data_IF_755219233028
#
_entry.id   IF_755219233028
#
_cell.length_a   1.000
_cell.length_b   1.000
_cell.length_c   1.000
_cell.angle_alpha   90.00
_cell.angle_beta   90.00
_cell.angle_gamma   90.00
#
_symmetry.space_group_name_H-M   'P 1'
#
loop_
_entity.id
_entity.type
_entity.pdbx_description
1 polymer ?
#
# COMPACT_ATOMS: atom_id res chain seq x y z
N UNK A 1 -4.25 19.31 -6.10
CA UNK A 1 -4.38 18.71 -5.07
C UNK A 1 -3.58 17.35 -4.72
N UNK A 2 -3.02 17.34 -3.20
CA UNK A 2 -2.15 15.81 -2.82
C UNK A 2 -3.52 14.68 -3.05
N UNK A 3 -2.65 14.22 -3.65
CA UNK A 3 -3.36 12.49 -3.49
C UNK A 3 -2.49 11.43 -3.20
N UNK A 4 -2.59 10.56 -2.39
CA UNK A 4 -1.91 9.41 -1.79
C UNK A 4 -2.36 7.39 -2.27
N UNK A 5 -1.41 7.49 -3.00
CA UNK A 5 -1.50 5.87 -2.67
C UNK A 5 -0.74 5.28 -1.89
N UNK A 6 -1.81 4.25 -0.98
CA UNK A 6 -1.05 3.37 0.51
C UNK A 6 -1.32 1.98 -0.43
N UNK A 7 -0.08 1.77 0.25
CA UNK A 7 0.55 0.19 -0.58
C UNK A 7 0.46 -0.87 0.69
N UNK A 8 -0.71 -1.84 0.84
CA UNK A 8 -0.40 -3.04 2.08
C UNK A 8 0.60 -3.82 1.88
N UNK A 9 1.68 -3.59 2.29
CA UNK A 9 2.71 -4.61 1.97
C UNK A 9 3.54 -5.40 3.31
N UNK A 10 2.92 -5.17 4.14
CA UNK A 10 3.09 -5.99 5.41
C UNK A 10 3.19 -7.71 5.58
N UNK A 11 2.30 -8.05 4.10
CA UNK A 11 2.38 -9.30 4.18
C UNK A 11 3.39 -10.14 3.25
N UNK A 12 4.33 -9.04 2.66
CA UNK A 12 5.53 -9.67 1.80
C UNK A 12 6.50 -9.97 2.46
N UNK A 13 6.91 -11.65 1.65
CA UNK A 13 7.69 -12.47 2.69
C UNK A 13 7.30 -13.54 3.36
N UNK A 14 6.09 -13.26 3.63
CA UNK A 14 5.16 -14.45 4.79
C UNK A 14 4.85 -15.86 4.05
N UNK A 15 4.20 -15.72 2.70
CA UNK A 15 4.27 -16.54 1.99
C UNK A 15 5.10 -17.68 1.52
N UNK A 16 6.52 -17.60 0.77
CA UNK A 16 7.24 -17.98 0.06
C UNK A 16 8.25 -18.58 0.91
N UNK A 17 8.65 -18.16 2.37
CA UNK A 17 9.86 -18.00 3.11
C UNK A 17 10.83 -17.83 2.70
N UNK A 18 11.21 -16.95 1.14
CA UNK A 18 12.06 -16.33 0.66
C UNK A 18 12.79 -15.11 0.89
N UNK A 19 11.70 -13.82 1.71
CA UNK A 19 11.93 -12.90 1.75
C UNK A 19 11.57 -11.66 0.53
N UNK A 20 11.75 -10.32 0.63
CA UNK A 20 11.78 -9.53 -0.35
C UNK A 20 12.27 -9.74 -2.08
N UNK A 21 13.35 -10.07 -1.47
CA UNK A 21 14.45 -10.76 -3.17
C UNK A 21 13.62 -11.77 -4.07
N UNK A 22 12.66 -12.23 -3.39
CA UNK A 22 12.44 -13.46 -4.37
C UNK A 22 11.15 -13.30 -4.45
N UNK A 23 10.66 -11.88 -4.51
CA UNK A 23 9.16 -11.27 -5.44
C UNK A 23 9.32 -11.43 -6.96
N UNK A 24 8.36 -12.05 -7.76
CA UNK A 24 8.59 -12.77 -9.11
C UNK A 24 8.45 -11.34 -9.66
N UNK A 25 9.77 -11.44 -10.90
CA UNK A 25 9.99 -10.35 -11.45
C UNK A 25 9.04 -10.69 -12.51
N UNK A 26 8.45 -9.37 -13.12
CA UNK A 26 7.22 -9.40 -14.47
C UNK A 26 7.55 -8.94 -15.87
N UNK A 27 8.73 -8.06 -15.63
CA UNK A 27 8.82 -6.96 -16.52
C UNK A 27 10.32 -7.38 -17.08
N UNK A 28 10.71 -6.96 -18.44
CA UNK A 28 11.89 -7.39 -19.21
C UNK A 28 13.29 -6.70 -18.56
N UNK A 29 12.80 -5.60 -17.36
CA UNK A 29 13.80 -5.21 -16.66
C UNK A 29 13.84 -5.54 -14.95
N UNK A 30 13.13 -6.47 -14.86
CA UNK A 30 13.17 -7.31 -13.67
C UNK A 30 11.94 -6.30 -12.34
N UNK A 31 11.03 -5.46 -12.96
CA UNK A 31 10.16 -5.18 -12.56
C UNK A 31 9.14 -6.51 -11.77
N UNK A 32 8.57 -5.32 -10.55
CA UNK A 32 7.55 -6.72 -9.90
C UNK A 32 6.33 -5.69 -10.49
N UNK A 33 4.90 -6.57 -10.22
CA UNK A 33 3.54 -6.08 -10.02
C UNK A 33 3.14 -4.67 -9.34
N UNK A 34 4.14 -4.35 -8.06
CA UNK A 34 4.01 -2.89 -7.25
C UNK A 34 4.74 -1.73 -8.39
N UNK A 35 5.90 -2.11 -9.14
CA UNK A 35 5.97 -1.25 -9.97
C UNK A 35 5.29 -1.05 -11.04
N UNK A 36 4.58 -1.51 -11.63
CA UNK A 36 3.44 -1.14 -12.50
C UNK A 36 2.45 -0.33 -11.74
N UNK A 37 1.71 -0.47 -10.44
CA UNK A 37 0.91 0.10 -9.77
C UNK A 37 1.11 1.18 -9.34
N UNK A 38 2.54 1.71 -9.16
CA UNK A 38 3.18 2.77 -8.77
C UNK A 38 3.13 3.59 -10.01
N UNK A 39 3.46 2.70 -10.86
CA UNK A 39 4.00 3.94 -12.21
C UNK A 39 2.49 4.16 -12.71
N UNK A 40 1.43 3.26 -12.91
CA UNK A 40 -0.18 3.62 -13.42
C UNK A 40 -0.48 4.95 -12.34
N UNK A 41 -0.35 4.74 -10.91
CA UNK A 41 -1.06 5.92 -9.92
C UNK A 41 -0.12 7.28 -9.66
N UNK A 42 0.84 7.37 -10.26
CA UNK A 42 1.62 8.47 -10.79
C UNK A 42 1.33 9.25 -12.22
N UNK A 43 1.13 8.54 -12.95
CA UNK A 43 0.32 8.54 -14.55
C UNK A 43 -1.44 9.40 -14.42
N UNK A 44 -1.40 8.74 -13.49
CA UNK A 44 -3.05 9.44 -12.83
C UNK A 44 -2.85 10.42 -12.02
N UNK A 45 -1.90 10.53 -11.21
CA UNK A 45 -2.05 12.20 -10.84
C UNK A 45 -1.52 11.74 -9.44
N UNK A 46 -1.14 10.51 -8.62
CA UNK A 46 -0.74 10.63 -7.69
C UNK A 46 0.47 11.17 -7.53
N UNK A 47 0.74 11.93 -6.15
CA UNK A 47 2.00 12.31 -5.92
C UNK A 47 2.72 12.07 -4.91
N UNK A 48 2.27 10.81 -4.24
CA UNK A 48 2.66 10.23 -2.86
C UNK A 48 2.62 8.78 -2.91
N UNK A 49 3.50 7.89 -2.19
CA UNK A 49 2.98 6.49 -1.97
C UNK A 49 3.66 6.31 -0.29
N UNK A 50 2.55 5.75 0.18
CA UNK A 50 3.00 5.57 1.66
C UNK A 50 2.85 4.01 1.26
N UNK A 51 3.53 3.04 1.81
CA UNK A 51 3.48 1.58 2.17
C UNK A 51 3.71 1.48 3.97
N UNK A 52 2.62 0.42 3.91
CA UNK A 52 2.36 -0.44 5.05
C UNK A 52 2.93 -1.85 5.31
N UNK A 53 4.08 -1.71 6.18
CA UNK A 53 5.09 -2.74 6.54
C UNK A 53 5.10 -2.87 7.87
N UNK A 54 5.91 -4.37 7.95
CA UNK A 54 6.70 -4.94 8.82
C UNK A 54 8.10 -4.19 9.07
N UNK A 55 8.14 -3.92 10.58
CA UNK A 55 9.80 -3.31 10.89
C UNK A 55 10.55 -4.26 10.31
N UNK A 56 10.51 -5.69 10.68
CA UNK A 56 11.49 -6.69 10.25
C UNK A 56 11.93 -6.60 8.57
N UNK A 57 11.04 -6.11 8.04
CA UNK A 57 11.27 -6.35 6.73
C UNK A 57 11.83 -5.10 6.28
N UNK A 58 11.54 -3.68 6.52
CA UNK A 58 11.61 -2.59 6.37
C UNK A 58 13.15 -1.98 5.68
N UNK A 59 14.26 -2.56 6.80
CA UNK A 59 15.95 -2.44 5.52
C UNK A 59 15.78 -3.11 4.27
N UNK A 60 15.29 -4.69 3.90
CA UNK A 60 15.52 -5.29 3.12
C UNK A 60 14.55 -4.24 2.13
N UNK A 61 13.29 -4.57 2.28
CA UNK A 61 12.60 -3.64 1.52
C UNK A 61 13.05 -2.58 0.75
N UNK A 62 13.03 -1.60 1.81
CA UNK A 62 14.21 -0.04 1.30
C UNK A 62 15.10 0.02 0.13
N UNK A 63 16.22 -0.87 0.73
CA UNK A 63 16.87 -1.25 0.08
C UNK A 63 17.07 -2.33 -1.81
N UNK A 64 16.00 -3.13 -1.71
CA UNK A 64 15.44 -3.47 -2.46
C UNK A 64 14.20 -3.01 -3.98
N UNK A 65 12.86 -2.08 -2.75
CA UNK A 65 12.11 -1.49 -3.68
C UNK A 65 12.32 0.16 -3.24
N UNK A 66 12.32 0.55 -2.33
CA UNK A 66 12.05 1.70 -2.06
C UNK A 66 12.77 2.75 -2.16
N UNK A 67 14.15 2.68 -2.53
CA UNK A 67 14.85 3.63 -2.99
C UNK A 67 15.29 3.67 -4.44
N UNK A 68 14.70 2.75 -5.35
CA UNK A 68 14.12 3.17 -6.83
C UNK A 68 13.03 3.91 -6.83
N UNK A 69 11.68 3.53 -6.01
CA UNK A 69 10.42 4.48 -5.75
C UNK A 69 10.69 5.38 -5.26
N UNK A 70 11.85 6.04 -4.58
CA UNK A 70 11.97 7.45 -3.65
C UNK A 70 12.45 8.23 -4.84
N UNK A 71 13.53 7.65 -5.65
CA UNK A 71 13.40 8.38 -6.99
C UNK A 71 12.74 8.74 -7.67
N UNK A 72 11.59 8.50 -8.15
CA UNK A 72 10.64 8.78 -8.98
C UNK A 72 9.39 9.68 -8.01
N UNK A 73 9.17 9.52 -7.12
CA UNK A 73 7.68 10.02 -6.21
C UNK A 73 8.16 9.78 -5.00
N UNK A 74 7.44 10.61 -3.81
CA UNK A 74 7.85 10.73 -2.47
C UNK A 74 7.03 9.54 -1.84
N UNK A 75 8.03 8.73 -0.83
CA UNK A 75 7.34 7.74 -0.66
C UNK A 75 8.12 8.12 1.43
N UNK A 76 6.36 7.64 2.37
CA UNK A 76 6.92 7.68 3.55
C UNK A 76 6.06 5.94 4.02
N UNK A 77 6.97 5.43 4.80
CA UNK A 77 6.71 4.25 5.64
C UNK A 77 5.84 4.36 7.07
N UNK A 78 4.67 3.47 6.81
CA UNK A 78 3.92 3.29 8.35
C UNK A 78 3.97 1.89 8.47
N UNK A 79 4.01 1.74 9.90
CA UNK A 79 4.71 0.25 10.05
C UNK A 79 3.37 -0.54 11.29
N UNK A 80 3.10 -1.74 10.44
CA UNK A 80 1.63 -2.34 11.32
C UNK A 80 2.23 -3.36 11.68
N UNK A 81 2.28 -3.40 13.05
CA UNK A 81 2.74 -4.31 14.41
C UNK A 81 1.75 -5.06 15.11
N UNK A 82 2.07 -5.66 15.80
CA UNK A 82 0.92 -6.77 15.84
C UNK A 82 0.31 -6.23 17.68
N UNK A 83 1.41 -5.43 18.45
CA UNK A 83 0.95 -4.30 19.43
C UNK A 83 0.42 -3.36 19.27
N UNK A 84 0.09 -2.28 18.26
CA UNK A 84 -0.35 -1.57 17.67
C UNK A 84 -2.15 -1.92 17.56
N UNK A 85 -2.29 -1.44 18.91
CA UNK A 85 -4.08 -2.11 19.07
C UNK A 85 -4.90 -1.01 20.14
N UNK A 86 -6.11 -1.13 19.25
CA UNK A 86 -6.94 -0.19 20.50
C UNK A 86 -6.93 -0.24 21.65
N UNK A 87 -7.33 1.11 22.63
CA UNK A 87 -7.60 0.38 23.98
C UNK A 87 -7.96 -0.93 24.30
N UNK A 88 -7.90 -1.42 25.11
CA UNK A 88 -8.62 -2.05 25.77
C UNK A 88 -8.60 -3.79 24.70
N UNK A 89 -7.77 -3.96 23.83
CA UNK A 89 -7.45 -5.23 22.90
C UNK A 89 -5.99 -5.42 23.40
N UNK A 90 -6.16 -6.73 23.39
CA UNK A 90 -4.73 -7.64 23.27
C UNK A 90 -4.16 -8.57 22.02
N UNK A 91 -3.03 -8.82 21.39
CA UNK A 91 -2.65 -9.78 21.22
C UNK A 91 -2.87 -11.33 21.82
N UNK A 92 -3.82 -11.86 21.18
CA UNK A 92 -3.75 -13.38 21.53
C UNK A 92 -2.70 -14.32 21.26
N UNK A 93 -2.66 -14.79 22.46
CA UNK A 93 -0.78 -16.06 22.67
C UNK A 93 -0.92 -16.72 21.23
N UNK A 94 0.14 -16.55 20.48
CA UNK A 94 0.34 -17.74 19.41
C UNK A 94 0.20 -16.82 18.34
N UNK A 95 -0.17 -15.43 18.30
CA UNK A 95 -0.42 -14.74 17.00
C UNK A 95 0.97 -14.31 16.15
N UNK A 96 1.30 -15.06 14.82
CA UNK A 96 2.41 -13.98 14.52
C UNK A 96 1.81 -13.43 13.18
N UNK A 97 0.85 -13.63 12.54
CA UNK A 97 0.40 -12.58 11.24
C UNK A 97 -0.05 -11.29 11.43
N UNK A 98 0.31 -10.53 10.94
CA UNK A 98 -0.19 -9.51 10.54
C UNK A 98 -1.79 -9.48 10.83
N UNK A 99 -2.71 -7.85 11.47
CA UNK A 99 -3.81 -8.05 11.55
C UNK A 99 -4.54 -7.45 9.79
N UNK A 100 -5.60 -7.65 9.74
CA UNK A 100 -6.22 -7.60 8.67
C UNK A 100 -6.42 -6.21 8.05
N UNK A 101 -7.17 -5.86 6.82
CA UNK A 101 -6.70 -4.51 6.08
C UNK A 101 -7.18 -3.21 7.18
N UNK A 102 -8.45 -3.50 8.01
CA UNK A 102 -8.79 -2.38 8.36
C UNK A 102 -8.05 -1.30 9.62
N UNK A 103 -7.55 -2.82 10.34
CA UNK A 103 -5.93 -2.43 11.11
C UNK A 103 -4.89 -1.29 10.31
N UNK A 104 -4.73 -2.06 9.22
CA UNK A 104 -3.52 -1.21 8.60
C UNK A 104 -4.05 0.16 8.07
N UNK A 105 -5.01 0.41 7.34
CA UNK A 105 -5.84 1.44 7.28
C UNK A 105 -5.45 2.29 8.43
N UNK A 106 -6.09 1.90 10.01
CA UNK A 106 -6.01 2.46 11.01
C UNK A 106 -4.88 3.26 11.45
N UNK A 107 -3.72 2.14 11.03
CA UNK A 107 -1.95 2.98 11.13
C UNK A 107 -1.39 3.95 10.15
N UNK A 108 -2.56 4.03 9.26
CA UNK A 108 -2.16 5.54 8.52
C UNK A 108 -2.76 6.87 9.09
N UNK A 109 -3.39 6.43 10.02
CA UNK A 109 -4.16 7.94 10.29
C UNK A 109 -3.76 8.98 10.61
N UNK A 110 -2.56 9.24 10.85
CA UNK A 110 -1.56 10.38 11.74
C UNK A 110 -0.85 10.86 10.64
N UNK A 111 -0.37 9.70 10.07
CA UNK A 111 0.59 9.96 8.17
C UNK A 111 -0.08 10.49 7.08
N UNK A 112 -1.62 9.96 6.66
CA UNK A 112 -2.11 10.41 5.94
C UNK A 112 -3.23 11.20 6.30
N UNK A 113 -3.42 12.56 5.47
CA UNK A 113 -4.46 13.28 6.03
C UNK A 113 -5.06 14.05 4.40
N UNK A 114 -4.38 13.70 3.34
CA UNK A 114 -5.26 14.01 2.06
C UNK A 114 -6.10 13.00 1.44
N UNK A 115 -6.64 12.65 0.65
CA UNK A 115 -7.12 11.81 -0.19
C UNK A 115 -6.66 10.74 -0.90
N UNK A 116 -6.70 9.52 -0.69
CA UNK A 116 -5.74 8.56 -0.85
C UNK A 116 -6.55 7.15 -1.19
N UNK A 117 -5.72 6.19 -2.34
CA UNK A 117 -6.67 4.84 -2.73
C UNK A 117 -5.85 4.11 -2.21
N UNK A 118 -6.28 2.87 -1.73
CA UNK A 118 -5.40 1.97 -0.99
C UNK A 118 -5.34 0.63 -1.69
N UNK A 119 -4.30 0.13 -1.65
CA UNK A 119 -4.16 -1.47 -2.99
C UNK A 119 -3.70 -2.16 -1.94
N UNK A 120 -3.10 -3.03 -2.29
CA UNK A 120 -2.99 -4.63 -2.21
C UNK A 120 -1.32 -4.65 -2.89
N UNK A 121 -0.18 -4.64 -2.36
CA UNK A 121 0.84 -4.85 -3.10
C UNK A 121 1.02 -5.73 -4.17
N UNK A 122 0.47 -7.07 -4.00
CA UNK A 122 0.97 -8.40 -4.99
C UNK A 122 -0.76 -8.06 -6.36
N UNK A 123 -1.67 -7.31 -6.13
CA UNK A 123 -2.67 -7.46 -7.17
C UNK A 123 -1.80 -6.81 -8.47
N UNK A 124 -2.50 -6.87 -9.29
CA UNK A 124 -2.55 -5.53 -10.64
C UNK A 124 -4.04 -5.06 -10.98
N UNK A 125 -4.19 -3.99 -11.04
CA UNK A 125 -5.47 -3.06 -11.15
C UNK A 125 -5.14 -2.41 -11.75
N UNK A 126 -4.61 -1.89 -13.15
CA UNK A 126 -5.03 -1.56 -14.55
C UNK A 126 -4.43 0.14 -14.17
N UNK A 127 -4.07 1.00 -15.25
CA UNK A 127 -4.44 1.92 -15.00
C UNK A 127 -5.13 2.64 -15.02
N UNK A 128 -6.52 2.00 -16.26
CA UNK A 128 -7.44 2.54 -15.54
C UNK A 128 -8.57 3.02 -14.53
N UNK A 129 -8.08 1.87 -13.51
CA UNK A 129 -8.34 2.19 -12.52
C UNK A 129 -7.76 3.35 -11.70
N UNK A 130 -6.88 3.66 -12.17
CA UNK A 130 -6.25 4.67 -11.18
C UNK A 130 -6.69 5.78 -11.76
N UNK A 131 -6.78 5.98 -12.98
CA UNK A 131 -7.25 7.25 -13.50
C UNK A 131 -8.88 7.59 -13.18
N UNK A 132 -9.28 6.71 -12.97
CA UNK A 132 -10.83 6.28 -12.44
C UNK A 132 -10.91 6.98 -10.94
N UNK A 133 -10.44 6.23 -9.86
CA UNK A 133 -9.89 6.66 -9.02
C UNK A 133 -9.50 8.13 -8.31
N UNK A 134 -8.35 8.77 -8.99
CA UNK A 134 -8.28 9.96 -9.12
C UNK A 134 -9.13 10.68 -9.72
N UNK A 135 -9.70 10.66 -10.90
CA UNK A 135 -10.68 11.83 -10.85
C UNK A 135 -12.02 11.66 -9.52
N UNK A 136 -12.17 10.55 -9.14
CA UNK A 136 -13.08 11.12 -8.18
C UNK A 136 -12.67 11.82 -6.77
N UNK A 137 -11.57 11.46 -6.32
CA UNK A 137 -10.94 12.09 -5.05
C UNK A 137 -10.45 13.46 -5.61
N UNK A 138 -10.66 14.00 -7.01
CA UNK A 138 -10.50 15.60 -6.92
C UNK A 138 -11.23 15.90 -8.27
N UNK A 139 -12.27 15.06 -7.93
CA UNK A 139 -13.67 15.67 -8.72
C UNK A 139 -14.29 16.53 -7.46
N UNK A 140 -14.13 16.88 -6.45
CA UNK A 140 -14.70 17.56 -5.48
C UNK A 140 -16.32 17.58 -5.04
N UNK A 141 -16.38 16.69 -5.22
CA UNK A 141 -17.83 15.70 -4.97
C UNK A 141 -17.79 15.15 -3.64
N UNK A 142 -18.40 16.44 -2.44
CA UNK A 142 -18.23 16.23 -1.43
C UNK A 142 -19.64 15.59 -1.20
N UNK A 143 -20.09 14.57 -1.29
CA UNK A 143 -21.46 13.34 -1.01
C UNK A 143 -21.21 13.54 0.59
N UNK A 144 -20.63 14.29 1.55
CA UNK A 144 -21.14 13.59 2.80
C UNK A 144 -20.10 12.44 3.48
N UNK A 145 -19.93 12.08 2.69
CA UNK A 145 -18.97 10.51 2.58
C UNK A 145 -17.75 10.56 2.02
N UNK A 146 -17.27 9.83 3.55
CA UNK A 146 -15.79 9.75 3.01
C UNK A 146 -15.02 8.84 2.60
N UNK A 147 -15.83 7.99 1.67
CA UNK A 147 -15.30 6.58 0.60
C UNK A 147 -15.69 6.38 -0.37
N UNK A 148 -14.87 5.60 -1.00
CA UNK A 148 -15.19 4.82 -2.06
C UNK A 148 -14.89 3.51 -2.00
N UNK A 149 -15.82 2.91 -3.18
CA UNK A 149 -15.14 1.42 -3.02
C UNK A 149 -14.45 0.92 -3.80
N UNK A 150 -13.19 0.16 -3.42
CA UNK A 150 -12.58 -0.90 -4.07
C UNK A 150 -12.95 -2.65 -4.81
N UNK A 151 -13.02 -2.63 -5.47
CA UNK A 151 -13.11 -3.89 -5.52
C UNK A 151 -12.52 -5.17 -6.26
N UNK A 152 -12.74 -6.22 -5.18
CA UNK A 152 -11.85 -7.20 -5.40
C UNK A 152 -12.86 -7.97 -6.53
N UNK A 153 -12.02 -8.25 -7.68
CA UNK A 153 -13.03 -9.16 -8.88
C UNK A 153 -11.79 -10.96 -8.47
N UNK A 154 -12.37 -11.42 -7.76
CA UNK A 154 -11.76 -12.84 -7.22
C UNK A 154 -13.17 -13.66 -7.81
N UNK A 155 -12.80 -14.46 -9.06
CA UNK A 155 -13.17 -15.57 -9.42
C UNK A 155 -12.77 -16.60 -9.80
#
# INVERSE_FOLDING_TARGET
>A
MNTTLIIMAAGIGSRFGGGIKQLAKMGPNGEIIMDYSIRDAKEAGFNKVVFIIRKDIFEEFEEVIGNRIKEQIDVEYVFQELDDLPEGFEVPAGRTKPWGTGQAVLCCKDVVKEPFVIINADDYYGKEAFVKLHDFLVSGEDLGREFTMGLSLIH
#
